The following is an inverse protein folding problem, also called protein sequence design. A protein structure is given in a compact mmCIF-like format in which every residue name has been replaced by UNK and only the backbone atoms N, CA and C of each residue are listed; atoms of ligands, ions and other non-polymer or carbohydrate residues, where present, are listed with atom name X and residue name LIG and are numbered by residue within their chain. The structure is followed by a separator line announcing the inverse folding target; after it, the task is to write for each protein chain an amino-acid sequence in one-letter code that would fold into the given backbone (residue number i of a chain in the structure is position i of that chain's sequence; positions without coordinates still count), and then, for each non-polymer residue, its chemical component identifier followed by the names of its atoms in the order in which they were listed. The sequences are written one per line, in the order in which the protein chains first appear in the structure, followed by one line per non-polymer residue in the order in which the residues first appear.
data_IF_619985834394
#
_entry.id   IF_619985834394
#
_cell.length_a   1.000
_cell.length_b   1.000
_cell.length_c   1.000
_cell.angle_alpha   90.00
_cell.angle_beta   90.00
_cell.angle_gamma   90.00
#
_symmetry.space_group_name_H-M   'P 1'
#
loop_
_entity.id
_entity.type
_entity.pdbx_description
1 polymer ?
#
# COMPACT_ATOMS: atom_id res chain seq x y z
N UNK A 1 20.92 -8.96 -29.55
CA UNK A 1 20.85 -9.44 -28.19
C UNK A 1 19.19 -9.02 -28.34
N UNK A 2 18.19 -10.23 -28.84
CA UNK A 2 17.21 -10.38 -28.24
C UNK A 2 16.16 -10.97 -27.33
N UNK A 3 15.70 -10.08 -26.42
CA UNK A 3 15.36 -10.91 -24.94
C UNK A 3 13.89 -11.82 -25.13
N UNK A 4 14.35 -13.38 -24.98
CA UNK A 4 13.37 -14.20 -25.67
C UNK A 4 12.42 -13.88 -24.58
N UNK A 5 11.02 -13.92 -25.05
CA UNK A 5 9.65 -13.94 -24.70
C UNK A 5 9.36 -14.36 -23.41
N UNK A 6 10.17 -15.50 -23.46
CA UNK A 6 9.85 -16.94 -21.73
C UNK A 6 10.38 -16.48 -20.68
N UNK A 7 11.66 -15.43 -20.97
CA UNK A 7 12.62 -14.89 -19.91
C UNK A 7 11.83 -13.98 -19.34
N UNK A 8 11.29 -13.11 -20.25
CA UNK A 8 10.30 -11.80 -19.39
C UNK A 8 9.15 -12.37 -18.99
N UNK A 9 8.50 -13.51 -19.66
CA UNK A 9 6.89 -14.07 -18.97
C UNK A 9 7.72 -15.00 -17.24
N UNK A 10 8.76 -15.25 -17.34
CA UNK A 10 9.13 -15.53 -15.98
C UNK A 10 9.71 -14.82 -14.79
N UNK A 11 10.39 -13.42 -15.67
CA UNK A 11 10.90 -12.57 -14.89
C UNK A 11 9.18 -11.75 -14.13
N UNK A 12 8.46 -11.31 -14.93
CA UNK A 12 7.62 -10.75 -13.96
C UNK A 12 6.22 -11.37 -13.18
N UNK A 13 6.52 -13.08 -13.37
CA UNK A 13 5.87 -13.80 -12.24
C UNK A 13 6.49 -13.87 -11.21
N UNK A 14 7.89 -13.95 -11.49
CA UNK A 14 9.01 -13.50 -10.45
C UNK A 14 8.81 -12.28 -9.47
N UNK A 15 8.78 -11.52 -9.98
CA UNK A 15 8.79 -10.02 -9.62
C UNK A 15 7.71 -9.35 -8.95
N UNK A 16 6.52 -10.67 -9.13
CA UNK A 16 5.63 -10.35 -8.55
C UNK A 16 4.88 -10.96 -7.19
N UNK A 17 6.06 -11.90 -6.21
CA UNK A 17 6.10 -11.95 -4.78
C UNK A 17 6.49 -10.50 -4.23
N UNK A 18 7.64 -10.07 -4.55
CA UNK A 18 8.31 -9.09 -3.85
C UNK A 18 7.37 -7.92 -3.88
N UNK A 19 7.14 -7.21 -5.18
CA UNK A 19 5.93 -6.09 -5.26
C UNK A 19 5.20 -6.21 -5.51
N UNK A 20 4.20 -7.54 -5.00
CA UNK A 20 2.71 -7.21 -4.48
C UNK A 20 2.19 -7.61 -3.35
N UNK A 21 3.91 -7.76 -2.32
CA UNK A 21 3.57 -8.09 -0.52
C UNK A 21 3.15 -6.78 -0.40
N UNK A 22 1.96 -6.81 1.01
CA UNK A 22 1.70 -6.03 1.48
C UNK A 22 2.30 -4.54 2.04
N UNK A 23 2.49 -3.49 1.79
CA UNK A 23 3.76 -2.49 2.17
C UNK A 23 3.56 -1.97 3.50
N UNK A 24 4.65 -2.57 4.24
CA UNK A 24 4.55 -2.60 6.06
C UNK A 24 4.48 -1.30 6.08
N UNK A 25 3.64 -1.53 7.38
CA UNK A 25 3.20 -0.45 8.66
C UNK A 25 2.19 0.52 7.68
N UNK A 26 1.58 -0.36 6.97
CA UNK A 26 0.22 0.57 6.16
C UNK A 26 -0.72 -0.32 5.89
N UNK A 27 -1.90 -0.07 5.40
CA UNK A 27 -2.67 -0.70 5.18
C UNK A 27 -3.79 -0.47 4.08
N UNK A 28 -4.12 -0.99 2.81
CA UNK A 28 -5.54 -0.53 1.91
C UNK A 28 -6.61 -0.41 2.86
N UNK A 29 -7.42 0.97 2.66
CA UNK A 29 -8.75 1.04 2.96
C UNK A 29 -9.28 1.50 1.43
N UNK A 30 -10.71 1.63 1.70
CA UNK A 30 -11.91 2.09 0.28
C UNK A 30 -12.49 3.64 1.51
N UNK A 31 -12.69 4.52 0.71
CA UNK A 31 -13.67 5.35 1.02
C UNK A 31 -14.66 5.23 0.09
N UNK A 32 -16.07 5.90 0.21
CA UNK A 32 -17.16 5.76 -0.81
C UNK A 32 -17.01 6.77 -1.06
N UNK A 33 -17.07 6.95 -2.80
CA UNK A 33 -16.53 8.43 -3.42
C UNK A 33 -18.02 8.98 -3.86
N UNK A 34 -18.16 9.93 -4.67
CA UNK A 34 -19.12 10.74 -4.75
C UNK A 34 -20.70 9.26 -5.26
N UNK A 35 -20.21 8.37 -6.17
CA UNK A 35 -21.55 7.07 -5.89
C UNK A 35 -21.44 6.31 -5.04
N UNK A 36 -22.09 5.73 -4.61
CA UNK A 36 -22.27 4.47 -3.46
C UNK A 36 -21.74 3.23 -3.64
N UNK A 37 -21.52 2.98 -5.13
CA UNK A 37 -20.51 1.66 -6.08
C UNK A 37 -19.21 2.25 -6.08
N UNK A 38 -18.70 3.36 -5.73
CA UNK A 38 -17.30 3.45 -5.85
C UNK A 38 -17.05 3.45 -4.82
N UNK A 39 -15.85 3.00 -4.43
CA UNK A 39 -14.60 2.55 -3.68
C UNK A 39 -13.31 3.28 -4.09
N UNK A 40 -13.11 4.47 -3.70
CA UNK A 40 -12.00 5.27 -4.16
C UNK A 40 -10.44 4.43 -2.99
N UNK A 41 -9.74 3.87 -3.33
CA UNK A 41 -8.54 3.02 -2.89
C UNK A 41 -7.70 4.55 -2.39
N UNK A 42 -7.41 4.32 -1.22
CA UNK A 42 -6.63 5.26 0.07
C UNK A 42 -5.65 3.92 0.91
N UNK A 43 -4.71 4.35 1.50
CA UNK A 43 -3.86 3.36 2.26
C UNK A 43 -3.99 4.54 3.28
N UNK A 44 -3.91 3.89 4.45
CA UNK A 44 -3.57 4.37 5.79
C UNK A 44 -2.21 3.86 6.72
N UNK A 45 -1.34 4.86 6.84
CA UNK A 45 0.14 4.55 6.91
C UNK A 45 -0.10 4.51 8.68
N UNK A 46 0.14 3.80 9.59
CA UNK A 46 0.28 3.78 11.38
C UNK A 46 1.78 4.42 11.47
N UNK A 47 1.11 5.32 12.20
CA UNK A 47 2.28 6.37 13.04
C UNK A 47 2.93 5.54 14.22
N UNK A 48 3.80 6.07 14.84
CA UNK A 48 4.39 5.60 16.19
C UNK A 48 4.33 6.72 17.30
N UNK A 49 3.64 6.08 18.09
CA UNK A 49 3.24 6.95 19.50
C UNK A 49 4.41 8.47 19.19
N UNK A 50 4.23 9.62 19.81
CA UNK A 50 4.71 10.82 20.15
C UNK A 50 5.28 9.92 21.21
N UNK A 51 6.85 10.35 22.02
CA UNK A 51 7.21 10.26 23.20
C UNK A 51 6.88 11.57 24.12
N UNK A 52 7.07 11.13 25.20
CA UNK A 52 6.33 12.37 26.46
C UNK A 52 7.72 12.07 27.21
N UNK A 53 7.87 12.85 27.92
CA UNK A 53 8.10 12.98 29.30
C UNK A 53 7.55 11.70 30.32
N UNK A 54 6.40 11.73 30.23
CA UNK A 54 5.47 10.56 30.62
C UNK A 54 5.06 10.13 30.23
N UNK A 55 4.81 9.07 29.32
CA UNK A 55 3.47 7.98 28.68
C UNK A 55 3.66 8.52 26.95
N UNK A 56 2.89 8.20 26.28
CA UNK A 56 3.13 8.73 25.01
C UNK A 56 1.71 9.20 24.41
N UNK A 57 1.61 10.07 23.46
CA UNK A 57 0.45 10.41 22.56
C UNK A 57 0.40 9.66 21.56
N UNK A 58 -0.75 8.86 21.44
CA UNK A 58 -0.91 7.92 19.86
C UNK A 58 -0.98 9.03 19.13
N UNK A 59 -0.66 8.89 17.79
CA UNK A 59 -0.82 9.12 16.75
C UNK A 59 -1.88 8.86 15.75
N UNK A 60 -2.78 9.76 15.00
CA UNK A 60 -3.86 9.09 14.37
C UNK A 60 -3.22 8.30 12.74
N UNK A 61 -3.51 7.41 12.21
CA UNK A 61 -3.36 6.95 11.20
C UNK A 61 -3.33 8.25 10.22
N UNK A 62 -2.01 8.06 8.85
CA UNK A 62 -1.80 9.21 8.05
C UNK A 62 -2.75 8.77 6.63
N UNK A 63 -3.20 9.23 5.90
CA UNK A 63 -3.92 8.41 4.89
C UNK A 63 -3.66 9.18 3.56
N UNK A 64 -3.32 8.70 2.69
CA UNK A 64 -2.97 8.95 1.08
C UNK A 64 -3.28 7.61 0.49
N UNK A 65 -3.64 8.83 -0.92
CA UNK A 65 -3.80 8.40 -2.22
C UNK A 65 -2.44 7.18 -2.65
N UNK A 66 -4.07 6.07 -3.34
CA UNK A 66 -3.09 4.77 -3.60
C UNK A 66 -3.08 4.38 -4.90
N UNK A 67 -2.18 4.41 -5.26
CA UNK A 67 -2.04 4.10 -7.18
C UNK A 67 -1.63 2.22 -7.17
N UNK A 68 -1.38 1.56 -6.05
CA UNK A 68 -1.18 0.41 -5.98
C UNK A 68 -1.62 -0.71 -6.80
N UNK A 69 -3.00 -0.75 -7.34
CA UNK A 69 -3.47 -1.78 -7.60
C UNK A 69 -4.37 -2.42 -6.61
N UNK A 70 -4.87 -3.24 -7.47
CA UNK A 70 -5.99 -4.45 -6.43
C UNK A 70 -4.57 -5.90 -6.66
#
# INVERSE_FOLDING_TARGET
MNAQPNDLIRQTTDLSAEVTRPIPGSRKVHVQGSRSDLLVPMREIALSDTPKVFGADKNAPFTVYDTSGA
#
